data_IF_072402892925
#
_entry.id   IF_072402892925
#
_cell.length_a   1.000
_cell.length_b   1.000
_cell.length_c   1.000
_cell.angle_alpha   90.00
_cell.angle_beta   90.00
_cell.angle_gamma   90.00
#
_symmetry.space_group_name_H-M   'P 1'
#
loop_
_entity.id
_entity.type
_entity.pdbx_description
1 polymer ?
#
# COMPACT_ATOMS: atom_id res chain seq x y z
N UNK A 1 -34.32 14.91 33.38
CA UNK A 1 -33.91 14.09 32.27
C UNK A 1 -34.09 14.94 30.94
N UNK A 2 -33.01 14.96 30.24
CA UNK A 2 -32.80 15.62 29.06
C UNK A 2 -32.30 14.24 27.87
N UNK A 3 -33.43 13.66 27.01
CA UNK A 3 -33.79 12.79 26.26
C UNK A 3 -32.40 13.30 25.22
N UNK A 4 -31.07 12.10 25.12
CA UNK A 4 -30.40 12.78 24.24
C UNK A 4 -30.78 12.18 23.18
N UNK A 5 -30.94 13.08 21.96
CA UNK A 5 -31.69 13.11 21.13
C UNK A 5 -30.29 11.67 20.18
N UNK A 6 -30.61 10.69 19.66
CA UNK A 6 -30.36 10.12 19.15
C UNK A 6 -29.28 10.51 17.39
N UNK A 7 -28.30 10.65 16.99
CA UNK A 7 -27.55 11.05 15.86
C UNK A 7 -28.17 10.63 14.84
N UNK A 8 -28.71 11.19 14.38
CA UNK A 8 -29.28 10.46 12.54
C UNK A 8 -28.54 10.15 11.93
N UNK A 9 -28.39 9.13 11.78
CA UNK A 9 -27.34 8.57 10.34
C UNK A 9 -27.53 9.44 9.36
N UNK A 10 -26.44 9.75 9.04
CA UNK A 10 -25.48 10.19 8.10
C UNK A 10 -26.10 9.54 7.00
N UNK A 11 -26.98 9.50 5.87
CA UNK A 11 -27.37 9.08 4.67
C UNK A 11 -26.30 9.18 4.30
N UNK A 12 -25.22 8.04 3.46
CA UNK A 12 -24.32 8.33 2.33
C UNK A 12 -25.01 9.38 1.00
N UNK A 13 -25.08 10.35 0.95
CA UNK A 13 -25.65 9.89 -0.32
C UNK A 13 -24.97 9.10 -1.87
N UNK A 14 -25.72 8.65 -2.24
CA UNK A 14 -25.80 7.64 -3.51
C UNK A 14 -24.22 8.58 -4.79
N UNK A 15 -23.08 7.41 -4.80
CA UNK A 15 -22.70 8.09 -5.46
C UNK A 15 -23.06 8.31 -6.35
N UNK A 16 -23.51 9.75 -7.11
CA UNK A 16 -24.20 10.35 -8.44
C UNK A 16 -23.56 9.67 -9.63
N UNK A 17 -24.16 9.86 -10.72
CA UNK A 17 -23.86 9.06 -11.63
C UNK A 17 -22.87 9.67 -12.45
N UNK A 18 -22.14 10.98 -12.04
CA UNK A 18 -21.60 11.92 -12.91
C UNK A 18 -20.49 11.51 -11.76
N UNK A 19 -19.86 10.89 -10.62
CA UNK A 19 -18.80 10.43 -10.28
C UNK A 19 -18.47 9.29 -10.70
N UNK A 20 -19.62 8.30 -10.97
CA UNK A 20 -19.13 6.86 -11.79
C UNK A 20 -18.57 7.31 -13.20
N UNK A 21 -19.03 8.19 -13.41
CA UNK A 21 -19.29 8.86 -15.10
C UNK A 21 -18.01 9.20 -14.92
N UNK A 22 -17.39 10.19 -14.11
CA UNK A 22 -15.38 10.41 -14.06
C UNK A 22 -14.70 9.42 -13.73
N UNK A 23 -14.67 8.26 -13.29
CA UNK A 23 -13.95 7.47 -12.68
C UNK A 23 -14.06 6.67 -14.15
N UNK A 24 -15.44 6.05 -14.99
CA UNK A 24 -15.30 5.42 -15.89
C UNK A 24 -14.86 6.41 -17.07
N UNK A 25 -15.03 7.36 -17.18
CA UNK A 25 -14.44 8.25 -18.78
C UNK A 25 -12.53 8.33 -18.48
N UNK A 26 -12.49 8.68 -17.05
CA UNK A 26 -11.04 8.67 -16.83
C UNK A 26 -10.27 6.81 -16.90
N UNK A 27 -10.71 5.86 -16.67
CA UNK A 27 -10.78 4.76 -16.63
C UNK A 27 -10.45 4.39 -18.26
N UNK A 28 -11.55 4.69 -18.82
CA UNK A 28 -11.66 4.42 -20.57
C UNK A 28 -10.53 5.30 -21.41
N UNK A 29 -10.26 6.65 -20.72
CA UNK A 29 -9.19 7.03 -21.48
C UNK A 29 -7.93 6.99 -20.97
N UNK A 30 -7.73 6.25 -19.73
CA UNK A 30 -6.64 5.75 -19.62
C UNK A 30 -6.03 4.09 -20.67
N UNK A 31 -7.30 3.57 -21.12
CA UNK A 31 -7.22 2.54 -21.98
C UNK A 31 -7.24 2.46 -23.27
N UNK A 32 -5.75 2.43 -24.23
CA UNK A 32 -5.74 2.24 -25.15
C UNK A 32 -6.25 0.96 -26.13
N UNK A 33 -6.59 0.66 -26.88
CA UNK A 33 -7.55 0.16 -27.36
C UNK A 33 -5.97 -1.43 -27.72
N UNK A 34 -5.40 -2.09 -27.22
CA UNK A 34 -4.84 -3.54 -27.22
C UNK A 34 -5.73 -4.49 -27.26
N UNK A 35 -6.22 -5.38 -28.20
CA UNK A 35 -7.02 -5.99 -28.43
C UNK A 35 -6.95 -7.45 -27.90
N UNK A 36 -5.79 -7.64 -26.64
CA UNK A 36 -5.55 -9.26 -26.47
C UNK A 36 -6.39 -8.98 -24.88
N UNK A 37 -6.53 -8.27 -24.14
CA UNK A 37 -7.24 -7.86 -22.76
C UNK A 37 -8.92 -7.72 -22.53
N UNK A 38 -9.22 -7.13 -23.91
CA UNK A 38 -9.95 -5.93 -23.43
C UNK A 38 -11.34 -6.80 -23.53
N UNK A 39 -11.98 -8.31 -23.67
CA UNK A 39 -12.93 -8.77 -23.49
C UNK A 39 -13.28 -9.45 -21.89
N UNK A 40 -12.07 -9.55 -21.52
CA UNK A 40 -12.73 -9.58 -19.83
C UNK A 40 -12.25 -8.41 -19.08
N UNK A 41 -11.79 -7.42 -19.68
CA UNK A 41 -11.89 -6.58 -18.27
C UNK A 41 -12.93 -5.10 -18.96
N UNK A 42 -13.37 -5.31 -20.13
CA UNK A 42 -15.03 -4.75 -20.33
C UNK A 42 -15.98 -5.11 -19.69
N UNK A 43 -15.95 -6.95 -19.81
CA UNK A 43 -16.87 -7.48 -19.40
C UNK A 43 -16.85 -7.60 -17.00
N UNK A 44 -15.36 -7.44 -16.81
CA UNK A 44 -15.24 -7.31 -15.25
C UNK A 44 -16.29 -5.35 -15.18
N UNK A 45 -15.51 -5.04 -15.94
CA UNK A 45 -16.49 -3.52 -15.30
C UNK A 45 -17.51 -3.16 -15.92
N UNK A 46 -18.56 -4.08 -16.60
CA UNK A 46 -20.12 -4.26 -16.62
C UNK A 46 -20.47 -5.23 -15.68
N UNK A 47 -19.95 -6.04 -15.20
CA UNK A 47 -20.22 -7.10 -14.09
C UNK A 47 -19.96 -6.15 -13.02
N UNK A 48 -18.96 -5.46 -12.05
CA UNK A 48 -18.96 -4.54 -11.39
C UNK A 48 -19.75 -3.12 -11.53
N UNK A 49 -19.71 -2.87 -12.52
CA UNK A 49 -20.67 -1.49 -12.56
C UNK A 49 -22.66 -2.14 -12.43
N UNK A 50 -22.79 -3.31 -12.57
CA UNK A 50 -24.05 -4.00 -12.81
C UNK A 50 -24.32 -4.58 -11.61
N UNK A 51 -23.59 -4.89 -10.80
CA UNK A 51 -23.36 -5.87 -9.48
C UNK A 51 -23.43 -4.98 -8.06
N UNK A 52 -22.51 -3.63 -8.06
CA UNK A 52 -22.32 -3.16 -6.95
C UNK A 52 -23.20 -2.10 -7.24
N UNK A 53 -24.61 -2.05 -7.70
CA UNK A 53 -25.25 -0.91 -7.80
C UNK A 53 -26.57 -0.51 -6.57
N UNK A 54 -26.94 -1.84 -5.71
CA UNK A 54 -27.19 -1.85 -4.98
C UNK A 54 -27.54 -2.87 -4.07
N UNK A 55 -26.90 -4.23 -4.82
CA UNK A 55 -26.70 -5.40 -3.67
C UNK A 55 -25.98 -6.29 -3.00
N UNK A 56 -25.42 -6.31 -2.46
CA UNK A 56 -24.18 -7.48 -1.52
C UNK A 56 -23.79 -8.33 -2.48
N UNK A 57 -21.98 -8.01 -2.61
CA UNK A 57 -21.50 -8.45 -3.63
C UNK A 57 -21.54 -10.00 -3.16
N UNK A 58 -22.54 -11.40 -4.38
CA UNK A 58 -22.68 -12.62 -4.54
C UNK A 58 -21.16 -12.75 -3.56
N UNK A 59 -20.82 -14.00 -2.71
CA UNK A 59 -19.24 -14.49 -2.47
C UNK A 59 -17.97 -14.79 -3.30
N UNK A 60 -18.76 -15.47 -4.26
CA UNK A 60 -17.70 -15.09 -5.38
C UNK A 60 -17.19 -13.84 -5.79
N UNK A 61 -17.99 -12.98 -5.95
CA UNK A 61 -17.57 -11.59 -6.24
C UNK A 61 -16.43 -11.02 -5.12
N UNK A 62 -16.61 -11.07 -4.10
CA UNK A 62 -15.74 -10.64 -3.12
C UNK A 62 -14.37 -11.38 -2.95
N UNK A 63 -14.85 -12.82 -3.22
CA UNK A 63 -13.31 -13.55 -3.71
C UNK A 63 -12.19 -12.92 -4.24
N UNK A 64 -13.11 -12.56 -5.45
CA UNK A 64 -12.49 -12.29 -6.60
C UNK A 64 -12.02 -11.08 -6.56
N UNK A 65 -12.43 -9.78 -5.74
CA UNK A 65 -12.11 -8.76 -5.15
C UNK A 65 -10.67 -8.67 -4.25
N UNK A 66 -11.14 -10.11 -3.19
CA UNK A 66 -10.21 -10.25 -2.60
C UNK A 66 -8.67 -10.76 -2.88
N UNK A 67 -8.80 -11.88 -3.84
CA UNK A 67 -7.73 -12.23 -4.79
C UNK A 67 -6.82 -11.50 -5.28
N UNK A 68 -7.29 -10.01 -5.68
CA UNK A 68 -6.79 -8.85 -6.96
C UNK A 68 -6.41 -8.38 -5.70
N UNK A 69 -6.85 -7.66 -4.09
CA UNK A 69 -5.78 -6.80 -3.79
C UNK A 69 -4.77 -7.34 -3.01
N UNK A 70 -5.18 -8.94 -3.02
CA UNK A 70 -4.03 -9.77 -2.07
C UNK A 70 -2.84 -9.79 -3.20
N UNK A 71 -3.32 -11.05 -4.13
CA UNK A 71 -2.40 -11.19 -4.88
C UNK A 71 -2.06 -11.22 -6.14
N UNK A 72 -2.93 -9.71 -6.59
CA UNK A 72 -2.91 -9.05 -7.91
C UNK A 72 -1.20 -8.57 -8.33
N UNK A 73 -1.21 -8.87 -9.42
CA UNK A 73 0.25 -8.59 -9.76
C UNK A 73 0.48 -6.96 -10.66
N UNK A 74 1.57 -6.72 -10.98
CA UNK A 74 1.96 -5.13 -11.53
C UNK A 74 1.26 -4.98 -12.74
N UNK A 75 1.05 -6.09 -13.30
CA UNK A 75 0.58 -6.11 -14.52
C UNK A 75 -1.42 -6.40 -14.58
N UNK A 76 -2.22 -5.99 -13.37
CA UNK A 76 -3.21 -6.30 -13.63
C UNK A 76 -3.50 -4.90 -12.65
N UNK A 77 -2.63 -4.17 -12.73
CA UNK A 77 -2.87 -2.73 -11.76
C UNK A 77 -4.29 -2.07 -11.72
N UNK A 78 -4.45 -1.85 -12.89
CA UNK A 78 -6.32 -1.47 -13.15
C UNK A 78 -7.20 -2.14 -12.50
N UNK A 79 -6.75 -3.54 -12.79
CA UNK A 79 -8.04 -4.79 -11.95
C UNK A 79 -7.89 -4.30 -10.36
N UNK A 80 -6.22 -3.82 -9.71
CA UNK A 80 -6.63 -3.71 -8.35
C UNK A 80 -7.01 -2.53 -8.19
N UNK A 81 -6.78 -1.18 -9.06
CA UNK A 81 -7.36 0.12 -9.03
C UNK A 81 -9.11 -0.38 -8.33
N UNK A 82 -9.29 -0.96 -9.50
CA UNK A 82 -10.85 -0.89 -9.42
C UNK A 82 -11.50 -1.71 -8.11
N UNK A 83 -10.71 -2.89 -7.87
CA UNK A 83 -10.74 -3.94 -6.42
C UNK A 83 -10.69 -3.08 -5.37
N UNK A 84 -9.67 -2.43 -5.38
CA UNK A 84 -10.08 -0.93 -4.34
C UNK A 84 -11.38 -0.35 -3.99
N UNK A 85 -11.62 0.12 -5.05
CA UNK A 85 -12.56 1.44 -5.51
C UNK A 85 -13.71 0.58 -4.79
N UNK A 86 -14.16 -0.83 -5.63
CA UNK A 86 -15.33 -1.46 -5.05
C UNK A 86 -15.49 -1.69 -3.88
N UNK A 87 -14.53 -2.08 -3.13
CA UNK A 87 -14.14 -2.39 -1.80
C UNK A 87 -14.42 -1.36 -1.14
N UNK A 88 -14.31 -0.20 -1.38
CA UNK A 88 -14.92 0.98 -0.70
C UNK A 88 -15.84 1.60 -0.83
N UNK A 89 -17.03 0.50 -1.26
CA UNK A 89 -18.32 0.68 -1.52
C UNK A 89 -19.07 -0.51 -1.37
N UNK A 90 -18.63 -1.66 -1.45
CA UNK A 90 -19.37 -2.44 -1.17
C UNK A 90 -20.05 -2.62 -0.20
N UNK A 91 -20.87 -3.39 0.41
CA UNK A 91 -21.88 -3.33 1.67
C UNK A 91 -21.04 -4.85 2.26
N UNK A 92 -20.05 -4.81 2.69
CA UNK A 92 -19.38 -5.53 3.65
C UNK A 92 -19.77 -6.14 5.42
N UNK A 93 -19.83 -7.26 5.83
CA UNK A 93 -20.12 -7.70 6.85
C UNK A 93 -18.54 -7.35 7.68
N UNK A 94 -18.82 -7.15 8.75
CA UNK A 94 -17.48 -6.22 9.78
C UNK A 94 -16.44 -7.35 10.11
N UNK A 95 -16.34 -8.87 9.61
CA UNK A 95 -15.03 -9.18 9.60
C UNK A 95 -14.66 -9.20 8.30
N UNK A 96 -15.81 -9.19 6.82
CA UNK A 96 -14.89 -8.56 5.53
C UNK A 96 -14.56 -7.29 5.57
N UNK A 97 -15.04 -6.46 6.22
CA UNK A 97 -14.13 -5.18 6.45
C UNK A 97 -13.00 -5.14 6.82
N UNK A 98 -13.03 -5.64 8.33
CA UNK A 98 -11.64 -5.75 8.79
C UNK A 98 -10.46 -6.71 7.82
N UNK A 99 -10.74 -7.95 7.58
CA UNK A 99 -9.77 -7.98 6.30
C UNK A 99 -9.59 -7.26 5.29
N UNK A 100 -10.70 -6.64 4.60
CA UNK A 100 -10.17 -5.86 3.47
C UNK A 100 -9.46 -4.96 3.98
N UNK A 101 -9.37 -4.07 5.28
CA UNK A 101 -9.19 -2.94 5.73
C UNK A 101 -7.48 -2.79 5.76
N UNK A 102 -7.42 -4.45 6.45
CA UNK A 102 -5.82 -4.66 6.50
C UNK A 102 -5.00 -4.74 5.56
N UNK A 103 -6.01 -5.71 4.45
CA UNK A 103 -5.36 -5.61 2.78
C UNK A 103 -5.08 -4.36 2.30
N UNK A 104 -5.38 -3.30 2.52
CA UNK A 104 -5.67 -2.49 1.50
C UNK A 104 -5.03 -1.25 2.48
N UNK A 105 -4.34 -1.52 3.85
CA UNK A 105 -3.62 -1.06 4.33
C UNK A 105 -1.87 -0.99 3.93
N UNK A 106 -2.04 -2.75 3.44
CA UNK A 106 -0.33 -3.26 3.26
C UNK A 106 -0.35 -2.53 1.81
N UNK A 107 -1.55 -2.31 1.21
CA UNK A 107 -1.74 -1.70 -0.23
C UNK A 107 -0.85 -0.02 -0.04
N UNK A 108 -1.37 0.52 0.75
CA UNK A 108 -1.26 1.98 1.49
C UNK A 108 0.53 2.18 1.99
N UNK A 109 0.60 0.96 2.76
CA UNK A 109 1.97 1.39 2.89
C UNK A 109 3.24 0.73 2.32
N UNK A 110 3.16 0.08 1.53
CA UNK A 110 3.99 -0.78 0.78
C UNK A 110 3.89 -1.08 -0.46
N UNK A 111 3.38 -0.33 -1.27
CA UNK A 111 2.92 -0.65 -2.62
C UNK A 111 3.23 -1.39 -3.79
N UNK A 112 3.12 -3.05 -3.10
CA UNK A 112 3.40 -4.18 -4.28
C UNK A 112 5.00 -4.49 -3.76
N UNK A 113 5.11 -5.06 -3.09
CA UNK A 113 6.53 -5.35 -1.91
C UNK A 113 7.61 -6.02 -2.98
N UNK A 114 6.78 -6.16 -4.46
CA UNK A 114 7.63 -6.71 -5.94
C UNK A 114 8.77 -5.80 -6.10
N UNK A 115 8.29 -4.67 -5.59
CA UNK A 115 9.48 -3.46 -7.00
C UNK A 115 10.80 -3.78 -6.88
N UNK A 116 11.18 -4.61 -6.15
CA UNK A 116 12.81 -5.15 -6.68
C UNK A 116 12.63 -5.94 -8.18
N UNK A 117 11.80 -6.68 -8.15
CA UNK A 117 11.61 -7.71 -9.20
C UNK A 117 11.40 -7.36 -10.71
N UNK A 118 11.19 -6.07 -11.12
CA UNK A 118 10.60 -4.99 -12.34
C UNK A 118 11.88 -5.03 -13.57
N UNK A 119 12.95 -4.43 -12.75
CA UNK A 119 14.75 -4.52 -13.56
C UNK A 119 14.79 -5.77 -13.93
N UNK A 120 14.79 -6.78 -13.15
CA UNK A 120 15.30 -8.05 -13.46
C UNK A 120 14.44 -8.51 -14.76
N UNK A 121 12.80 -8.12 -14.91
CA UNK A 121 12.11 -9.02 -15.80
C UNK A 121 12.52 -8.10 -17.27
N UNK A 122 12.56 -6.85 -17.06
CA UNK A 122 12.67 -5.85 -17.88
C UNK A 122 14.06 -6.13 -18.87
N UNK A 123 14.77 -6.05 -18.24
CA UNK A 123 16.34 -6.51 -18.88
C UNK A 123 16.40 -7.76 -19.16
N UNK A 124 15.92 -8.92 -18.38
CA UNK A 124 16.07 -10.20 -19.13
C UNK A 124 15.44 -10.42 -20.03
N UNK A 125 13.84 -9.28 -20.58
CA UNK A 125 13.67 -9.39 -21.53
C UNK A 125 14.25 -8.70 -22.94
N UNK A 126 14.40 -7.70 -22.11
CA UNK A 126 15.53 -6.76 -23.69
C UNK A 126 16.82 -7.77 -23.76
N UNK A 127 17.04 -8.23 -22.96
CA UNK A 127 18.74 -9.11 -23.75
C UNK A 127 18.13 -10.62 -24.62
N UNK A 128 17.36 -11.00 -23.71
CA UNK A 128 16.77 -11.88 -24.73
C UNK A 128 15.89 -12.09 -26.07
N UNK A 129 15.10 -11.05 -26.10
CA UNK A 129 14.92 -10.27 -27.49
C UNK A 129 16.28 -10.01 -28.07
N UNK A 130 17.65 -9.15 -27.81
CA UNK A 130 18.18 -8.77 -28.55
C UNK A 130 19.35 -10.10 -29.43
N UNK A 131 19.30 -11.34 -28.22
CA UNK A 131 19.68 -12.42 -28.35
C UNK A 131 19.39 -13.12 -29.61
N UNK A 132 17.77 -12.65 -29.71
CA UNK A 132 16.60 -13.86 -30.04
C UNK A 132 17.20 -13.23 -31.83
N UNK A 133 17.12 -11.52 -32.00
CA UNK A 133 17.30 -10.87 -33.15
C UNK A 133 18.86 -11.52 -33.64
N UNK A 134 19.87 -11.38 -32.89
CA UNK A 134 20.93 -11.31 -33.33
C UNK A 134 21.38 -12.66 -33.73
N UNK A 135 21.10 -13.79 -32.93
CA UNK A 135 21.25 -15.17 -33.46
C UNK A 135 19.97 -15.20 -34.62
N UNK A 136 19.17 -15.06 -34.84
CA UNK A 136 18.31 -15.16 -36.07
C UNK A 136 18.77 -14.21 -37.43
N UNK A 137 19.42 -13.58 -37.21
CA UNK A 137 20.13 -12.64 -38.16
C UNK A 137 21.21 -13.72 -38.69
N UNK A 138 21.80 -14.74 -37.68
CA UNK A 138 22.98 -15.23 -38.11
C UNK A 138 22.92 -16.66 -39.19
N UNK A 139 21.66 -16.91 -38.34
CA UNK A 139 20.91 -18.40 -38.82
C UNK A 139 20.27 -18.05 -40.13
N UNK A 140 20.00 -16.86 -40.30
CA UNK A 140 19.34 -16.25 -41.83
C UNK A 140 20.39 -16.14 -43.02
N UNK A 141 21.64 -15.66 -42.55
CA UNK A 141 23.09 -15.59 -43.05
C UNK A 141 23.33 -16.85 -43.48
N UNK A 142 23.33 -17.65 -42.75
CA UNK A 142 23.98 -19.34 -42.61
C UNK A 142 22.53 -20.05 -44.11
N UNK A 143 21.61 -19.68 -43.55
CA UNK A 143 20.82 -20.08 -44.65
C UNK A 143 20.63 -19.57 -46.24
N UNK A 144 21.09 -18.11 -46.34
CA UNK A 144 21.22 -17.98 -47.03
C UNK A 144 22.33 -18.48 -48.21
N UNK A 145 23.42 -18.62 -47.11
CA UNK A 145 24.51 -19.77 -48.35
C UNK A 145 24.54 -20.29 -48.78
N UNK A 146 23.82 -21.54 -47.79
CA UNK A 146 23.16 -22.95 -48.09
C UNK A 146 22.43 -22.91 -49.57
N UNK A 147 21.88 -21.87 -49.01
CA UNK A 147 20.55 -22.13 -50.16
C UNK A 147 20.95 -21.62 -51.30
N UNK A 148 21.70 -20.94 -51.72
CA UNK A 148 22.61 -20.42 -52.58
C UNK A 148 23.73 -21.76 -53.24
N UNK A 149 24.04 -22.28 -52.64
CA UNK A 149 24.60 -23.76 -52.81
C UNK A 149 24.13 -24.72 -53.88
N UNK A 150 22.49 -24.92 -52.96
CA UNK A 150 22.08 -26.36 -53.76
C UNK A 150 21.34 -25.57 -55.09
N UNK A 151 20.43 -24.42 -55.16
CA UNK A 151 19.98 -23.85 -56.32
C UNK A 151 20.77 -23.48 -57.53
N UNK A 152 22.25 -23.07 -57.43
CA UNK A 152 23.24 -22.88 -58.40
C UNK A 152 23.39 -24.02 -59.34
N UNK A 153 22.72 -24.56 -60.54
CA UNK A 153 23.02 -25.05 -61.70
C UNK A 153 23.89 -24.72 -62.68
N UNK A 154 25.04 -24.56 -62.73
CA UNK A 154 25.59 -25.06 -64.27
C UNK A 154 27.07 -23.83 -64.41
N UNK A 155 27.17 -22.81 -63.50
CA UNK A 155 28.18 -21.70 -63.95
C UNK A 155 28.94 -21.62 -62.84
N UNK A 156 29.86 -22.19 -62.59
CA UNK A 156 31.35 -22.26 -61.90
C UNK A 156 32.45 -20.84 -62.03
N UNK A 157 31.26 -19.56 -62.22
CA UNK A 157 32.10 -18.11 -61.81
C UNK A 157 31.59 -18.01 -60.30
N UNK A 158 32.95 -18.11 -59.28
CA UNK A 158 32.41 -17.79 -57.78
C UNK A 158 32.02 -16.23 -57.54
N UNK A 159 30.85 -16.14 -56.99
CA UNK A 159 30.67 -15.26 -56.36
C UNK A 159 30.88 -14.96 -55.70
N UNK A 160 31.81 -14.95 -54.85
CA UNK A 160 32.51 -14.81 -53.98
C UNK A 160 32.65 -13.17 -52.98
N UNK A 161 32.87 -12.60 -53.97
CA UNK A 161 32.62 -11.50 -53.89
C UNK A 161 31.49 -10.21 -53.29
N UNK A 162 30.06 -10.97 -53.79
CA UNK A 162 28.95 -10.45 -53.99
C UNK A 162 28.62 -11.31 -52.82
N UNK A 163 29.02 -12.41 -52.96
CA UNK A 163 28.65 -13.06 -50.91
C UNK A 163 28.96 -12.00 -49.85
N UNK A 164 30.29 -12.41 -49.67
CA UNK A 164 31.03 -11.65 -48.73
C UNK A 164 30.49 -10.03 -48.36
N UNK A 165 30.60 -9.36 -49.47
CA UNK A 165 29.85 -7.90 -49.56
C UNK A 165 28.64 -7.69 -48.73
N UNK A 166 27.71 -8.80 -49.08
CA UNK A 166 25.85 -8.81 -48.33
C UNK A 166 26.60 -9.91 -47.09
N UNK A 167 27.41 -9.95 -46.74
CA UNK A 167 27.60 -10.78 -45.50
C UNK A 167 27.89 -9.93 -44.60
N UNK A 168 29.03 -9.34 -45.05
CA UNK A 168 29.19 -7.82 -44.32
C UNK A 168 28.37 -7.03 -43.75
N UNK A 169 27.46 -6.74 -45.25
CA UNK A 169 26.53 -5.41 -44.86
C UNK A 169 25.47 -6.05 -43.90
N UNK A 170 25.33 -7.45 -44.16
CA UNK A 170 24.04 -8.00 -42.67
C UNK A 170 24.82 -8.09 -41.61
N UNK A 171 25.58 -8.15 -41.18
CA UNK A 171 26.66 -8.23 -39.83
C UNK A 171 26.74 -6.99 -39.52
N UNK A 172 27.02 -5.91 -40.29
CA UNK A 172 27.26 -4.46 -39.95
C UNK A 172 25.53 -4.17 -39.29
N UNK A 173 24.46 -4.54 -39.98
CA UNK A 173 22.98 -4.42 -39.95
C UNK A 173 23.03 -4.49 -38.08
N UNK A 174 23.42 -6.34 -37.94
CA UNK A 174 22.45 -6.71 -36.85
C UNK A 174 23.96 -6.52 -35.53
N UNK A 175 24.85 -6.19 -35.93
CA UNK A 175 25.73 -5.27 -34.81
C UNK A 175 24.99 -4.24 -34.56
N UNK A 176 24.96 -2.80 -35.68
CA UNK A 176 24.52 -1.70 -35.46
C UNK A 176 23.01 -2.18 -34.52
N UNK A 177 22.16 -3.07 -34.87
CA UNK A 177 21.05 -3.27 -34.31
C UNK A 177 21.22 -3.80 -32.35
N UNK A 178 22.12 -5.04 -32.11
CA UNK A 178 22.49 -4.78 -31.82
C UNK A 178 23.04 -3.65 -30.12
N UNK A 179 24.46 -3.01 -30.89
CA UNK A 179 24.39 -1.97 -30.50
C UNK A 179 23.75 -1.03 -29.49
N UNK A 180 22.57 -0.42 -30.41
CA UNK A 180 21.22 0.24 -30.70
C UNK A 180 20.30 -0.46 -29.17
N UNK A 181 19.87 -1.58 -29.10
CA UNK A 181 19.52 -2.24 -28.68
C UNK A 181 20.28 -2.62 -27.20
N UNK A 182 21.32 -2.76 -27.35
CA UNK A 182 22.18 -3.13 -25.78
C UNK A 182 22.51 -1.65 -24.85
N UNK A 183 22.57 0.17 -26.01
CA UNK A 183 22.49 1.32 -25.54
C UNK A 183 21.28 1.44 -25.43
N UNK A 184 20.07 0.95 -25.46
CA UNK A 184 18.58 1.44 -24.94
C UNK A 184 18.32 0.52 -24.09
N UNK A 185 18.53 -0.72 -23.41
CA UNK A 185 17.86 -1.48 -22.53
C UNK A 185 18.63 -0.60 -21.32
N UNK A 186 19.21 -0.29 -20.50
CA UNK A 186 19.19 0.69 -19.39
C UNK A 186 17.44 1.49 -19.27
N UNK A 187 17.67 2.34 -20.41
CA UNK A 187 16.41 3.52 -20.45
C UNK A 187 14.97 2.44 -20.16
N UNK A 188 15.18 1.16 -20.95
CA UNK A 188 13.71 0.50 -20.87
C UNK A 188 13.76 0.00 -19.20
N UNK A 189 14.58 -0.12 -18.68
CA UNK A 189 14.92 -0.57 -17.20
C UNK A 189 14.07 0.64 -16.01
N UNK A 190 14.83 2.22 -16.53
CA UNK A 190 14.04 2.95 -16.01
C UNK A 190 12.67 3.49 -16.54
N UNK A 191 12.41 3.40 -17.20
CA UNK A 191 11.09 3.76 -17.76
C UNK A 191 10.55 2.72 -17.27
N UNK A 192 10.41 1.16 -17.44
CA UNK A 192 9.58 0.77 -16.44
C UNK A 192 9.57 1.04 -14.78
N UNK A 193 10.52 1.16 -14.20
CA UNK A 193 10.61 1.55 -12.98
C UNK A 193 9.57 3.11 -12.54
N UNK A 194 9.75 4.14 -13.45
CA UNK A 194 9.07 5.24 -13.63
C UNK A 194 7.69 4.93 -13.87
N UNK A 195 7.05 3.95 -14.77
CA UNK A 195 6.12 3.33 -15.23
C UNK A 195 5.00 2.58 -13.81
N UNK A 196 5.57 2.15 -13.20
CA UNK A 196 5.66 0.98 -12.51
C UNK A 196 4.98 1.97 -11.08
N UNK A 197 6.21 3.03 -10.75
CA UNK A 197 5.72 3.99 -9.79
C UNK A 197 4.33 4.75 -9.73
N UNK A 198 4.30 5.30 -11.05
CA UNK A 198 2.60 5.93 -11.21
C UNK A 198 1.78 4.78 -11.49
N UNK A 199 1.72 3.69 -11.73
CA UNK A 199 0.37 2.73 -11.36
C UNK A 199 0.68 2.68 -9.71
N UNK A 200 1.71 2.64 -9.14
CA UNK A 200 1.88 1.74 -7.85
C UNK A 200 1.13 2.65 -7.02
N UNK A 201 1.32 4.27 -7.63
CA UNK A 201 0.73 5.96 -6.79
C UNK A 201 -0.73 5.78 -6.81
N UNK A 202 -1.02 5.56 -8.13
CA UNK A 202 -2.84 4.97 -8.47
C UNK A 202 -3.29 4.32 -7.45
N UNK A 203 -2.66 2.65 -7.35
CA UNK A 203 -3.11 1.68 -6.63
C UNK A 203 -3.42 2.54 -4.88
N UNK A 204 -2.61 3.06 -4.87
CA UNK A 204 -2.15 3.54 -3.21
C UNK A 204 -3.21 4.60 -2.94
N UNK A 205 -3.27 5.51 -3.70
CA UNK A 205 -4.20 6.45 -3.62
C UNK A 205 -5.56 6.26 -3.47
N UNK A 206 -5.98 5.18 -4.44
CA UNK A 206 -7.82 4.62 -4.83
C UNK A 206 -7.50 3.77 -3.49
N UNK A 207 -6.89 2.91 -2.51
CA UNK A 207 -6.54 2.29 -1.43
C UNK A 207 -6.61 3.34 -0.54
N UNK A 208 -6.37 4.41 -0.55
CA UNK A 208 -6.48 4.96 1.35
C UNK A 208 -7.63 5.57 0.88
N UNK A 209 -8.10 5.89 -0.42
CA UNK A 209 -9.53 6.55 -0.66
C UNK A 209 -10.88 5.50 -0.14
N UNK A 210 -10.14 4.18 -0.28
CA UNK A 210 -11.11 3.15 -0.29
C UNK A 210 -11.18 2.86 1.42
N UNK A 211 -10.24 2.70 2.07
CA UNK A 211 -10.02 2.83 3.67
C UNK A 211 -10.59 3.88 4.27
N UNK A 212 -10.82 4.93 3.77
CA UNK A 212 -11.12 6.46 4.44
C UNK A 212 -12.84 6.38 4.19
N UNK A 213 -13.73 5.42 2.99
CA UNK A 213 -14.78 5.18 2.99
C UNK A 213 -15.27 4.51 3.41
N UNK A 214 -14.54 3.30 3.88
CA UNK A 214 -14.53 1.99 4.85
C UNK A 214 -15.11 2.54 6.38
N UNK A 215 -14.38 3.58 6.28
CA UNK A 215 -14.12 4.07 7.68
C UNK A 215 -13.95 3.00 8.79
N UNK A 216 -12.93 2.04 8.62
CA UNK A 216 -12.16 0.91 9.13
C UNK A 216 -11.16 1.48 9.92
N UNK A 217 -10.91 1.44 11.10
CA UNK A 217 -10.22 1.87 12.25
C UNK A 217 -8.68 1.06 12.43
N UNK A 218 -8.50 -0.37 11.80
CA UNK A 218 -7.92 -0.72 11.39
C UNK A 218 -6.73 -0.54 10.40
N UNK A 219 -7.08 0.66 9.49
CA UNK A 219 -6.52 1.24 8.43
C UNK A 219 -6.23 2.53 9.01
N UNK A 220 -5.93 3.19 10.04
CA UNK A 220 -5.98 4.57 10.41
C UNK A 220 -4.23 4.53 10.35
N UNK A 221 -3.62 3.63 11.15
CA UNK A 221 -2.01 3.62 11.22
C UNK A 221 -1.51 3.90 9.75
N UNK A 222 -1.89 3.03 8.37
CA UNK A 222 -1.74 3.42 7.28
C UNK A 222 -2.11 5.01 6.77
N UNK A 223 -3.37 5.46 6.80
CA UNK A 223 -3.79 6.63 6.34
C UNK A 223 -2.72 7.84 7.19
N UNK A 224 -2.58 7.41 8.46
CA UNK A 224 -1.59 8.51 8.91
C UNK A 224 -0.29 8.45 8.47
N UNK A 225 0.47 7.23 8.31
CA UNK A 225 1.67 7.30 7.39
C UNK A 225 1.60 7.56 5.38
N UNK A 226 0.41 7.81 5.54
CA UNK A 226 -0.38 7.97 3.91
C UNK A 226 -0.13 9.46 4.33
N UNK A 227 -0.23 9.88 5.26
CA UNK A 227 -0.73 11.58 5.37
C UNK A 227 0.57 12.49 5.54
N UNK A 228 1.63 11.55 6.15
CA UNK A 228 2.95 12.49 6.43
C UNK A 228 3.85 12.46 5.07
N UNK A 229 3.60 12.25 3.57
CA UNK A 229 4.75 11.72 2.87
C UNK A 229 4.27 12.75 2.37
N UNK A 230 5.85 13.60 1.47
CA UNK A 230 5.86 14.63 0.95
C UNK A 230 5.09 14.71 -0.11
N UNK A 231 4.65 14.18 -0.44
CA UNK A 231 3.56 13.98 -2.13
C UNK A 231 2.54 14.47 -2.36
N UNK A 232 2.01 14.33 -3.43
CA UNK A 232 1.03 14.55 -3.31
C UNK A 232 -0.72 13.32 -3.09
N UNK A 233 0.17 12.33 -2.39
CA UNK A 233 -0.75 11.46 -1.96
C UNK A 233 -0.89 11.87 0.00
N UNK A 234 -0.01 12.70 0.13
CA UNK A 234 -0.54 13.01 1.20
C UNK A 234 -2.22 14.02 1.59
N UNK A 235 -2.68 14.38 0.40
CA UNK A 235 -4.03 15.09 0.94
C UNK A 235 -4.70 14.06 0.75
N UNK A 236 -4.72 13.36 -0.35
CA UNK A 236 -5.60 11.70 -0.19
C UNK A 236 -5.82 11.06 1.23
N UNK A 237 -4.84 10.96 1.54
CA UNK A 237 -4.36 10.62 3.39
C UNK A 237 -5.33 11.30 3.89
N UNK A 238 -4.91 12.46 4.28
CA UNK A 238 -5.47 13.38 5.02
C UNK A 238 -6.91 13.40 4.75
N UNK A 239 -7.77 13.70 3.90
CA UNK A 239 -9.11 13.03 3.08
C UNK A 239 -9.85 11.79 3.65
N UNK A 240 -9.03 11.18 3.28
CA UNK A 240 -9.51 9.15 4.35
C UNK A 240 -9.80 9.70 5.56
N UNK A 241 -8.20 10.07 5.83
CA UNK A 241 -8.10 10.13 7.68
C UNK A 241 -9.42 10.96 8.39
N UNK A 242 -9.79 12.09 7.71
CA UNK A 242 -10.65 12.84 7.62
C UNK A 242 -12.05 12.40 8.16
N UNK A 243 -12.56 11.09 7.54
CA UNK A 243 -13.56 10.45 7.84
C UNK A 243 -13.53 9.12 8.54
N UNK A 244 -12.60 8.45 8.73
CA UNK A 244 -11.91 7.54 9.80
C UNK A 244 -12.00 8.15 11.32
N UNK A 245 -11.68 9.18 11.34
CA UNK A 245 -11.30 9.67 12.74
C UNK A 245 -12.59 9.52 13.88
N UNK A 246 -13.64 10.27 13.46
CA UNK A 246 -14.94 9.76 13.86
C UNK A 246 -15.14 8.85 14.53
N UNK A 247 -15.10 7.76 13.44
CA UNK A 247 -15.09 5.90 14.18
C UNK A 247 -14.53 5.95 15.12
N UNK A 248 -13.07 6.39 15.69
CA UNK A 248 -12.81 5.79 16.48
C UNK A 248 -13.50 6.66 18.09
N UNK A 249 -13.22 5.47 18.77
CA UNK A 249 -13.71 5.80 20.14
C UNK A 249 -12.95 5.30 21.46
N UNK A 250 -13.23 5.47 22.61
CA UNK A 250 -12.37 5.06 23.58
C UNK A 250 -11.82 3.58 23.55
N UNK A 251 -12.89 2.50 23.41
CA UNK A 251 -12.48 0.93 22.97
C UNK A 251 -11.03 1.04 22.08
N UNK A 252 -11.25 1.37 21.69
CA UNK A 252 -9.50 1.84 20.52
C UNK A 252 -8.56 2.00 21.45
N UNK A 253 -8.35 2.84 22.75
CA UNK A 253 -7.33 3.08 23.42
C UNK A 253 -6.27 1.73 23.78
N UNK A 254 -5.12 1.91 23.18
CA UNK A 254 -4.18 0.73 23.47
C UNK A 254 -4.32 -0.49 22.58
N UNK A 255 -5.43 -0.81 21.60
CA UNK A 255 -5.21 -1.41 20.13
C UNK A 255 -4.60 -0.95 19.26
N UNK A 256 -4.82 0.47 18.72
CA UNK A 256 -4.07 1.04 18.01
C UNK A 256 -2.52 0.46 18.11
N UNK A 257 -1.68 0.89 16.38
CA UNK A 257 -0.35 0.79 16.16
C UNK A 257 -0.02 1.35 17.47
N UNK A 258 1.43 0.94 17.74
CA UNK A 258 2.34 1.89 18.73
C UNK A 258 2.71 3.01 18.06
N UNK A 259 2.68 2.77 16.95
CA UNK A 259 2.98 4.33 16.28
C UNK A 259 1.94 5.35 16.03
N UNK A 260 0.58 5.06 15.81
CA UNK A 260 -0.28 5.90 15.62
C UNK A 260 -0.46 6.99 16.27
N UNK A 261 -0.45 6.95 17.51
CA UNK A 261 -0.08 8.74 18.78
C UNK A 261 0.77 9.20 18.16
N UNK A 262 2.08 8.70 18.16
CA UNK A 262 2.86 9.68 17.71
C UNK A 262 3.19 10.28 16.34
N UNK A 263 2.35 9.26 15.23
CA UNK A 263 1.94 9.59 14.06
C UNK A 263 0.68 11.09 13.98
N UNK A 264 -0.18 10.46 14.96
CA UNK A 264 -0.97 11.65 14.91
C UNK A 264 -0.80 12.94 15.75
N UNK A 265 0.29 12.81 16.39
CA UNK A 265 1.15 13.88 16.81
C UNK A 265 1.67 14.76 15.84
N UNK A 266 2.47 14.30 14.81
CA UNK A 266 2.97 14.62 14.09
C UNK A 266 2.39 14.85 12.76
N UNK A 267 1.20 14.87 12.56
CA UNK A 267 0.64 15.19 11.55
C UNK A 267 -0.05 16.34 12.46
N UNK A 268 -1.09 16.64 13.61
CA UNK A 268 -1.07 17.93 13.81
C UNK A 268 -0.78 19.30 13.97
N UNK A 269 0.91 18.33 14.73
CA UNK A 269 1.91 19.61 14.26
C UNK A 269 1.82 20.37 13.31
N UNK A 270 2.22 19.27 12.40
CA UNK A 270 2.80 19.65 10.67
C UNK A 270 1.41 20.43 10.35
N UNK A 271 0.55 20.51 10.48
CA UNK A 271 -1.00 20.71 9.58
C UNK A 271 -1.45 21.94 10.61
N UNK A 272 -1.11 22.42 12.23
CA UNK A 272 -1.38 23.13 12.54
C UNK A 272 -1.10 24.83 11.64
N UNK A 273 -0.05 25.31 10.92
CA UNK A 273 0.11 26.32 10.92
C UNK A 273 -0.94 26.57 9.88
N UNK A 274 -1.05 25.52 8.90
CA UNK A 274 -2.55 25.55 7.50
C UNK A 274 -3.46 26.03 7.40
N UNK A 275 -3.33 27.50 7.58
CA UNK A 275 -4.92 28.20 7.66
C UNK A 275 -5.65 28.09 6.29
N UNK A 276 -6.03 26.78 5.62
CA UNK A 276 -7.12 26.21 5.12
C UNK A 276 -8.17 25.62 5.98
N UNK A 277 -9.42 26.18 5.30
CA UNK A 277 -11.14 25.63 5.87
C UNK A 277 -10.86 24.06 6.20
N UNK A 278 -9.89 23.16 5.37
CA UNK A 278 -10.38 21.88 5.61
C UNK A 278 -9.17 21.77 6.49
N UNK A 279 -7.98 22.18 6.90
CA UNK A 279 -6.94 22.30 7.88
C UNK A 279 -7.44 22.02 9.21
N UNK A 280 -8.41 23.12 9.46
CA UNK A 280 -8.93 23.34 10.76
C UNK A 280 -9.92 22.24 10.92
N UNK A 281 -10.31 21.98 10.24
CA UNK A 281 -11.21 21.04 10.29
C UNK A 281 -10.91 19.46 10.99
N UNK A 282 -9.73 19.32 10.05
CA UNK A 282 -8.82 17.93 10.30
C UNK A 282 -8.20 18.05 11.54
N UNK A 283 -7.96 19.60 12.06
CA UNK A 283 -7.22 19.38 13.10
C UNK A 283 -8.19 19.11 14.60
N UNK A 284 -9.34 20.13 14.13
CA UNK A 284 -10.57 19.48 15.24
C UNK A 284 -10.72 18.17 15.41
N UNK A 285 -11.05 17.11 14.61
CA UNK A 285 -10.87 15.84 14.38
C UNK A 285 -9.46 15.17 15.18
N UNK A 286 -8.26 15.33 14.98
CA UNK A 286 -7.27 15.43 15.49
C UNK A 286 -7.29 15.27 16.93
N UNK A 287 -7.32 16.64 17.74
CA UNK A 287 -7.81 16.54 18.92
C UNK A 287 -8.83 15.55 19.41
N UNK A 288 -10.17 15.64 19.16
CA UNK A 288 -10.76 14.42 19.12
C UNK A 288 -10.38 13.15 19.39
N UNK A 289 -10.13 12.75 18.34
CA UNK A 289 -9.25 11.68 18.07
C UNK A 289 -8.14 11.20 19.39
N UNK A 290 -7.23 12.12 19.46
CA UNK A 290 -6.63 12.20 20.42
C UNK A 290 -6.98 12.14 22.13
N UNK A 291 -8.11 12.58 22.24
CA UNK A 291 -9.14 12.60 23.55
C UNK A 291 -9.01 11.09 23.92
N UNK A 292 -9.83 10.25 22.41
CA UNK A 292 -10.24 9.26 22.53
C UNK A 292 -8.74 8.02 22.97
N UNK A 293 -8.11 8.15 22.08
CA UNK A 293 -6.55 7.36 22.09
C UNK A 293 -5.70 7.38 22.70
N UNK A 294 -5.18 8.69 23.06
CA UNK A 294 -4.00 9.59 23.58
C UNK A 294 -3.53 9.01 24.68
N UNK A 295 -2.49 8.69 24.62
CA UNK A 295 -1.20 8.40 25.43
C UNK A 295 -0.30 9.31 26.26
N UNK A 296 0.59 8.55 27.04
CA UNK A 296 1.45 9.30 27.51
C UNK A 296 2.20 10.32 26.82
N UNK A 297 2.58 9.58 25.28
CA UNK A 297 3.65 9.93 24.00
C UNK A 297 2.82 11.62 23.39
N UNK A 298 1.53 11.68 23.75
CA UNK A 298 0.55 12.90 23.32
C UNK A 298 0.97 14.15 23.80
N UNK A 299 1.42 14.12 25.54
CA UNK A 299 1.45 14.99 26.03
C UNK A 299 2.66 16.17 25.52
N UNK A 300 3.35 15.66 25.26
CA UNK A 300 4.72 16.69 24.90
C UNK A 300 4.68 17.52 23.79
N UNK A 301 4.01 16.98 22.66
CA UNK A 301 3.47 17.49 21.82
C UNK A 301 2.34 18.56 22.10
N UNK A 302 1.41 17.97 22.57
CA UNK A 302 0.29 19.33 23.16
C UNK A 302 0.64 20.09 23.89
N UNK A 303 1.28 20.09 25.10
CA UNK A 303 2.23 21.32 25.46
C UNK A 303 2.81 22.31 24.98
N UNK A 304 3.51 21.82 24.10
CA UNK A 304 4.53 22.41 22.55
C UNK A 304 2.97 23.27 21.93
N UNK A 305 2.13 22.29 21.86
CA UNK A 305 0.96 23.18 20.90
C UNK A 305 0.61 24.51 21.72
N UNK A 306 0.54 24.33 22.78
CA UNK A 306 -0.54 25.36 23.82
C UNK A 306 0.62 26.43 24.20
N UNK A 307 1.69 26.44 24.27
CA UNK A 307 2.53 26.99 24.57
C UNK A 307 3.36 28.20 23.09
N UNK A 308 2.90 27.12 22.42
CA UNK A 308 3.68 27.77 20.99
C UNK A 308 2.66 29.51 20.91
N UNK A 309 3.24 30.48 20.76
CA UNK A 309 2.89 31.90 21.07
C UNK A 309 1.67 32.07 19.52
N UNK A 310 2.34 31.28 18.42
CA UNK A 310 1.58 31.72 16.96
C UNK A 310 0.71 30.85 17.12
N UNK A 311 0.49 29.74 17.92
CA UNK A 311 -0.54 28.64 18.11
C UNK A 311 -1.92 29.01 19.03
N UNK A 312 -1.42 29.89 19.81
CA UNK A 312 -3.00 31.03 21.04
C UNK A 312 -3.59 31.69 20.23
N UNK A 313 -2.90 32.18 18.71
CA UNK A 313 -4.27 32.56 17.99
C UNK A 313 -4.94 31.92 17.50
N UNK A 314 -4.92 30.56 17.58
CA UNK A 314 -5.41 29.54 16.62
C UNK A 314 -6.81 29.49 17.59
N UNK A 315 -8.21 28.83 16.84
CA UNK A 315 -9.73 28.25 17.78
C UNK A 315 -9.75 27.65 18.64
N UNK A 316 -8.38 26.23 18.39
CA UNK A 316 -8.56 25.39 19.15
C UNK A 316 -7.58 24.91 20.38
N UNK A 317 -6.84 25.81 20.49
CA UNK A 317 -5.67 25.99 22.04
C UNK A 317 -6.63 25.72 23.16
N UNK A 318 -7.83 26.09 23.21
CA UNK A 318 -9.10 25.55 24.66
C UNK A 318 -9.17 24.18 24.47
N UNK A 319 -9.27 23.92 23.03
CA UNK A 319 -9.98 22.50 23.21
C UNK A 319 -8.55 21.28 23.35
N UNK A 320 -7.27 21.78 22.90
CA UNK A 320 -6.08 21.32 23.20
C UNK A 320 -5.85 21.11 24.74
N UNK A 321 -5.77 22.38 25.37
CA UNK A 321 -5.87 22.32 26.82
C UNK A 321 -7.27 21.02 27.47
N UNK A 322 -7.87 21.12 26.97
CA UNK A 322 -8.83 20.22 27.97
C UNK A 322 -8.57 18.83 27.63
N UNK A 323 -8.17 18.83 26.31
CA UNK A 323 -7.44 16.86 25.44
C UNK A 323 -6.33 16.51 26.61
N UNK A 324 -5.85 17.67 26.81
CA UNK A 324 -4.48 17.29 27.64
C UNK A 324 -4.91 17.14 29.19
N UNK A 325 -5.74 18.25 29.61
CA UNK A 325 -6.13 16.91 31.14
C UNK A 325 -6.82 16.20 31.03
N UNK A 326 -7.59 15.69 30.16
CA UNK A 326 -8.42 13.86 29.95
C UNK A 326 -6.98 13.27 29.74
N UNK A 327 -6.12 13.19 29.22
CA UNK A 327 -4.88 12.30 28.87
C UNK A 327 -3.78 12.08 30.20
N UNK A 328 -4.08 13.60 30.80
CA UNK A 328 -3.50 13.27 32.11
C UNK A 328 -4.08 12.78 33.10
N UNK A 329 -5.47 12.86 33.26
CA UNK A 329 -5.92 12.05 34.55
C UNK A 329 -6.47 10.68 34.25
N UNK A 330 -5.93 10.31 32.38
CA UNK A 330 -6.04 9.01 32.69
C UNK A 330 -4.86 8.02 32.81
N UNK A 331 -3.64 8.76 32.41
CA UNK A 331 -2.45 8.58 33.04
C UNK A 331 -2.31 8.29 34.45
N UNK A 332 -2.74 9.73 35.26
CA UNK A 332 -3.36 9.35 36.85
C UNK A 332 -3.97 8.04 36.85
N UNK A 333 -4.78 7.83 36.45
CA UNK A 333 -5.60 6.66 36.76
C UNK A 333 -5.49 5.01 36.40
N UNK A 334 -4.36 5.34 35.27
CA UNK A 334 -4.11 3.83 35.05
C UNK A 334 -2.42 3.48 35.96
N UNK A 335 -1.73 4.64 36.22
CA UNK A 335 -0.74 4.44 37.48
C UNK A 335 -1.20 4.14 39.05
N UNK A 336 -2.45 4.65 39.43
CA UNK A 336 -3.27 4.40 39.91
C UNK A 336 -3.50 2.76 40.18
N UNK A 337 -4.12 2.45 39.55
CA UNK A 337 -4.30 1.14 39.27
C UNK A 337 -3.47 0.14 39.32
N UNK A 338 -2.00 0.55 38.41
CA UNK A 338 -1.30 -0.13 38.33
C UNK A 338 -0.45 -0.03 39.87
N UNK A 339 -0.35 1.06 40.46
CA UNK A 339 0.33 0.71 41.99
C UNK A 339 -0.83 -0.22 43.05
N UNK A 340 -2.03 -0.29 42.95
CA UNK A 340 -2.94 -0.93 43.73
C UNK A 340 -2.82 -2.32 43.06
N UNK A 341 -2.68 -2.54 41.82
CA UNK A 341 -2.27 -3.71 41.86
C UNK A 341 -0.86 -4.59 41.50
N UNK A 342 -0.22 -3.91 42.34
CA UNK A 342 1.08 -4.42 42.70
C UNK A 342 1.35 -4.93 44.17
N UNK A 343 -0.26 -5.20 44.66
CA UNK A 343 -0.74 -5.67 46.26
C UNK A 343 0.69 -6.38 46.94
N UNK A 344 1.51 -5.89 47.15
CA UNK A 344 2.07 -6.70 48.29
C UNK A 344 2.70 -8.15 48.04
N UNK A 345 3.54 -8.03 47.17
CA UNK A 345 4.71 -9.01 47.29
C UNK A 345 5.61 -8.41 48.54
N UNK A 346 4.74 -9.07 49.57
CA UNK A 346 5.26 -8.93 50.97
C UNK A 346 6.81 -8.66 50.95
N UNK A 347 7.40 -7.19 51.19
CA UNK A 347 8.62 -7.02 51.58
C UNK A 347 9.44 -8.37 51.40
N UNK A 348 10.48 -8.59 50.84
CA UNK A 348 10.93 -10.07 50.64
C UNK A 348 12.28 -9.73 51.50
N UNK A 349 11.66 -9.78 53.32
CA UNK A 349 12.52 -10.21 54.02
C UNK A 349 14.30 -10.27 53.72
N UNK A 350 15.19 -9.53 53.92
CA UNK A 350 16.12 -9.21 52.97
C UNK A 350 17.51 -10.72 53.54
N UNK A 351 16.64 -11.83 54.31
CA UNK A 351 17.55 -13.05 54.66
C UNK A 351 17.57 -14.08 53.71
N UNK A 352 16.40 -13.69 52.16
CA UNK A 352 16.16 -14.89 51.28
C UNK A 352 16.82 -14.37 50.24
N UNK A 353 17.54 -13.48 50.15
CA UNK A 353 17.73 -12.65 48.90
C UNK A 353 19.21 -13.11 48.28
N UNK A 354 20.02 -14.18 48.99
CA UNK A 354 21.10 -14.51 48.70
C UNK A 354 21.22 -16.43 48.45
N UNK A 355 20.45 -16.71 47.54
CA UNK A 355 20.94 -18.05 46.55
C UNK A 355 22.01 -17.85 45.62
N UNK A 356 23.23 -18.13 45.95
CA UNK A 356 23.83 -17.70 45.15
C UNK A 356 23.49 -18.80 43.44
N UNK A 357 23.63 -18.06 42.59
CA UNK A 357 23.57 -18.60 41.16
C UNK A 357 25.14 -18.73 41.14
N UNK A 358 25.60 -20.02 41.86
CA UNK A 358 26.64 -20.68 41.44
C UNK A 358 26.91 -21.53 40.01
N UNK A 359 27.07 -20.04 38.72
CA UNK A 359 27.55 -20.62 37.85
C UNK A 359 28.68 -22.08 37.72
N UNK A 360 27.88 -23.19 38.61
CA UNK A 360 28.74 -24.73 37.76
C UNK A 360 28.51 -24.41 36.51
N UNK A 361 29.83 -24.13 36.00
CA UNK A 361 30.06 -24.51 34.30
C UNK A 361 29.75 -26.02 34.43
N UNK A 362 28.66 -26.99 34.46
CA UNK A 362 28.38 -28.06 34.01
C UNK A 362 28.34 -27.89 32.85
N UNK A 363 29.26 -28.40 31.66
CA UNK A 363 29.61 -28.62 30.33
C UNK A 363 28.66 -30.03 30.56
N UNK A 364 28.09 -30.63 29.21
CA UNK A 364 27.37 -31.79 29.02
C UNK A 364 25.61 -31.37 29.95
N UNK A 365 24.85 -31.41 28.80
CA UNK A 365 23.94 -32.51 28.11
C UNK A 365 23.10 -31.55 26.72
N UNK A 366 23.13 -32.34 26.19
CA UNK A 366 22.21 -31.86 24.88
C UNK A 366 21.07 -33.35 24.73
N UNK A 367 20.39 -32.63 25.88
CA UNK A 367 18.61 -32.77 25.55
C UNK A 367 18.14 -32.03 24.69
N UNK A 368 17.86 -32.75 23.85
CA UNK A 368 16.88 -32.41 22.69
C UNK A 368 15.48 -32.94 23.17
N UNK A 369 15.04 -31.53 23.40
CA UNK A 369 13.55 -31.53 23.59
C UNK A 369 12.63 -32.21 22.62
N UNK A 370 12.49 -33.59 22.00
CA UNK A 370 11.75 -33.89 21.51
C UNK A 370 9.97 -33.13 21.29
N UNK A 371 9.93 -32.47 20.16
CA UNK A 371 8.43 -32.43 20.15
C UNK A 371 7.67 -33.83 19.92
N UNK A 372 6.76 -33.87 20.67
CA UNK A 372 6.16 -35.00 20.27
C UNK A 372 5.37 -34.54 19.26
N UNK A 373 5.69 -35.83 17.97
CA UNK A 373 4.62 -35.54 16.17
C UNK A 373 3.80 -36.79 16.81
N UNK A 374 2.57 -35.90 17.27
CA UNK A 374 1.22 -36.99 16.87
C UNK A 374 0.86 -36.36 15.76
N UNK A 375 0.72 -37.83 15.14
CA UNK A 375 0.22 -38.63 13.85
C UNK A 375 -0.79 -38.63 13.94
N UNK A 376 -1.93 -38.14 13.51
CA UNK A 376 -3.55 -38.37 13.66
C UNK A 376 -3.50 -38.43 12.06
N UNK A 377 -4.46 -39.75 11.65
CA UNK A 377 -5.10 -40.54 10.52
C UNK A 377 -6.21 -39.29 9.52
#
# INVERSE_FOLDING_TARGET
MNTLSDPKPVLHEDPTSEELGRVFRHLKELTPPRAKHAPRHAEFLRQVRFRFGASRPGEDAWLRLHDLLVHGTTKQWRERVLACWASGRATLTQSEKQVTAENLSVLVRGGVSGANAPFEGAFVTGVLSTLVWFFGSIFLCIGAFFGGAIIGEGAWQPPYSSFTARLVELLYLSSGGFLLNAFFAPFYGVYSIVRNERHNREIREEAARALGRLGATEGVSALLSASQNRDFFANVGKGALARTLPSLTHAHYGTLDTDAVPNLCRLFLADAPALTTEGIALEGLLLDALEKVGNAGAIKPLERFVDSPVTRALRNTERAEAVLEVIRERILRETEKATLLRGSEAPVLPQTLLRPVVNRLEEADTVQLLRPTGRDD
#
